data_IF_469391290118
#
_entry.id   IF_469391290118
#
_cell.length_a   1.000
_cell.length_b   1.000
_cell.length_c   1.000
_cell.angle_alpha   90.00
_cell.angle_beta   90.00
_cell.angle_gamma   90.00
#
_symmetry.space_group_name_H-M   'P 1'
#
loop_
_entity.id
_entity.type
_entity.pdbx_description
1 polymer ?
#
# COMPACT_ATOMS: atom_id res chain seq x y z
N UNK A 1 -11.00 21.85 -24.02
CA UNK A 1 -9.73 22.02 -24.92
C UNK A 1 -8.79 23.03 -23.96
N UNK A 2 -7.86 22.32 -23.70
CA UNK A 2 -6.99 23.31 -22.71
C UNK A 2 -6.69 24.68 -23.21
N UNK A 3 -6.60 25.97 -22.92
CA UNK A 3 -6.50 26.96 -23.00
C UNK A 3 -5.01 27.58 -23.47
N UNK A 4 -4.31 29.07 -24.28
CA UNK A 4 -2.85 29.08 -24.61
C UNK A 4 -1.83 29.27 -22.99
N UNK A 5 -2.87 29.46 -22.04
CA UNK A 5 -2.45 29.65 -20.79
C UNK A 5 -2.09 28.25 -19.71
N UNK A 6 -3.01 27.95 -20.05
CA UNK A 6 -3.09 25.85 -19.63
C UNK A 6 -1.19 25.21 -20.32
N UNK A 7 -1.32 25.11 -21.11
CA UNK A 7 -0.98 24.70 -22.10
C UNK A 7 1.30 25.66 -22.39
N UNK A 8 0.88 26.97 -21.69
CA UNK A 8 2.21 27.06 -21.05
C UNK A 8 2.69 26.77 -19.56
N UNK A 9 1.72 26.37 -19.21
CA UNK A 9 2.19 26.20 -17.76
C UNK A 9 2.31 24.59 -17.71
N UNK A 10 1.58 23.95 -18.55
CA UNK A 10 1.64 22.65 -18.97
C UNK A 10 3.22 22.54 -19.38
N UNK A 11 3.63 23.40 -20.62
CA UNK A 11 4.94 23.02 -21.22
C UNK A 11 5.98 23.60 -20.26
N UNK A 12 5.97 24.52 -19.31
CA UNK A 12 6.99 25.18 -18.51
C UNK A 12 7.31 23.89 -16.96
N UNK A 13 6.02 23.04 -16.91
CA UNK A 13 5.95 22.15 -15.63
C UNK A 13 6.62 21.08 -16.18
N UNK A 14 6.88 20.26 -17.72
CA UNK A 14 7.51 19.43 -18.58
C UNK A 14 8.74 19.55 -19.05
N UNK A 15 9.15 20.72 -19.55
CA UNK A 15 10.78 21.12 -20.00
C UNK A 15 11.64 20.81 -19.06
N UNK A 16 12.64 20.21 -19.12
CA UNK A 16 13.93 19.34 -18.40
C UNK A 16 13.20 18.17 -17.82
N UNK A 17 12.15 17.78 -18.12
CA UNK A 17 11.45 16.77 -16.86
C UNK A 17 12.14 15.21 -17.92
N UNK A 18 13.15 14.65 -17.58
CA UNK A 18 13.33 13.17 -17.89
C UNK A 18 12.18 11.92 -17.63
N UNK A 19 11.45 11.38 -18.61
CA UNK A 19 10.54 10.91 -18.32
C UNK A 19 11.51 9.18 -17.71
N UNK A 20 12.63 9.30 -17.93
CA UNK A 20 12.95 8.04 -17.27
C UNK A 20 13.78 8.12 -15.85
N UNK A 21 13.97 9.24 -15.45
CA UNK A 21 14.20 9.67 -13.71
C UNK A 21 12.77 9.57 -13.15
N UNK A 22 11.73 10.28 -13.90
CA UNK A 22 10.44 10.09 -12.90
C UNK A 22 9.66 8.45 -13.03
N UNK A 23 10.19 7.78 -14.13
CA UNK A 23 9.99 6.44 -14.06
C UNK A 23 10.70 5.73 -13.06
N UNK A 24 12.08 6.08 -12.72
CA UNK A 24 12.57 5.56 -11.61
C UNK A 24 12.45 6.04 -10.84
N UNK A 25 11.76 7.02 -10.21
CA UNK A 25 11.61 7.28 -9.26
C UNK A 25 9.95 6.50 -8.15
N UNK A 26 9.11 6.32 -9.54
CA UNK A 26 7.78 5.88 -9.24
C UNK A 26 8.30 4.29 -9.09
N UNK A 27 8.93 3.66 -9.78
CA UNK A 27 9.27 2.04 -9.20
C UNK A 27 10.02 2.38 -8.35
N UNK A 28 10.74 3.11 -7.35
CA UNK A 28 11.65 3.17 -6.26
C UNK A 28 10.68 3.36 -5.35
N UNK A 29 9.74 4.63 -5.48
CA UNK A 29 8.12 4.74 -4.24
C UNK A 29 7.49 3.45 -4.37
N UNK A 30 7.21 2.55 -5.35
CA UNK A 30 6.74 0.80 -5.56
C UNK A 30 7.31 -0.19 -4.78
N UNK A 31 8.61 -0.23 -4.81
CA UNK A 31 9.08 -0.85 -4.39
C UNK A 31 9.35 -0.70 -2.40
N UNK A 32 9.52 0.40 -1.97
CA UNK A 32 9.07 0.82 -0.45
C UNK A 32 7.95 0.45 -0.09
N UNK A 33 6.64 0.96 -1.00
CA UNK A 33 5.52 0.56 -0.22
C UNK A 33 4.91 -0.76 -0.14
N UNK A 34 5.62 -1.58 -1.46
CA UNK A 34 5.19 -3.22 -1.46
C UNK A 34 6.19 -3.76 -0.03
N UNK A 35 7.27 -3.11 0.15
CA UNK A 35 8.45 -3.47 1.39
C UNK A 35 7.46 -3.13 2.66
N UNK A 36 7.15 -2.11 2.89
CA UNK A 36 6.17 -1.66 4.03
C UNK A 36 4.87 -2.15 4.14
N UNK A 37 3.87 -3.06 3.23
CA UNK A 37 2.89 -3.66 3.22
C UNK A 37 3.47 -5.23 3.65
N UNK A 38 4.59 -5.65 3.09
CA UNK A 38 5.39 -6.81 3.65
C UNK A 38 4.94 -6.41 4.70
N UNK A 39 6.19 -5.74 5.73
CA UNK A 39 6.28 -5.27 7.34
C UNK A 39 5.11 -5.49 8.11
N UNK A 40 4.55 -4.69 7.53
CA UNK A 40 2.65 -4.29 8.08
C UNK A 40 1.91 -6.17 8.73
N UNK A 41 2.23 -6.94 7.36
CA UNK A 41 1.48 -7.82 7.22
C UNK A 41 2.17 -9.02 7.93
N UNK A 42 4.03 -8.75 7.95
CA UNK A 42 4.56 -9.93 8.76
C UNK A 42 4.16 -9.69 10.50
N UNK A 43 4.06 -8.35 10.24
CA UNK A 43 3.14 -7.79 12.22
C UNK A 43 2.59 -7.68 12.19
N UNK A 44 1.32 -7.90 11.56
CA UNK A 44 0.27 -8.61 11.50
C UNK A 44 -0.15 -9.76 11.93
N UNK A 45 0.57 -10.46 11.50
CA UNK A 45 0.86 -11.92 11.33
C UNK A 45 1.51 -12.42 12.54
N UNK A 46 2.49 -11.83 13.21
CA UNK A 46 3.72 -12.17 14.24
C UNK A 46 2.70 -11.65 15.36
N UNK A 47 1.82 -10.58 15.12
CA UNK A 47 0.48 -10.27 16.11
C UNK A 47 -0.39 -10.91 16.38
N UNK A 48 -1.02 -11.44 15.56
CA UNK A 48 -1.75 -12.25 14.63
C UNK A 48 -1.52 -13.82 15.20
N UNK A 49 -0.62 -14.22 15.96
CA UNK A 49 -0.06 -15.69 16.06
C UNK A 49 -1.84 -15.94 17.44
N UNK A 50 -2.64 -16.24 16.15
CA UNK A 50 -4.02 -16.70 16.67
C UNK A 50 -4.09 -16.84 17.94
N UNK A 51 -4.64 -16.09 18.73
CA UNK A 51 -4.69 -16.79 20.69
C UNK A 51 -5.75 -17.88 20.21
N UNK A 52 -4.77 -19.07 20.38
CA UNK A 52 -6.00 -20.29 19.87
C UNK A 52 -6.54 -20.43 21.35
N UNK A 53 -6.37 -19.87 22.19
CA UNK A 53 -7.37 -19.93 23.19
C UNK A 53 -8.32 -19.19 23.40
N UNK A 54 -8.27 -17.83 22.57
CA UNK A 54 -9.76 -17.21 22.41
C UNK A 54 -10.43 -17.66 21.46
N UNK A 55 -9.88 -18.25 20.40
CA UNK A 55 -10.31 -19.21 19.26
C UNK A 55 -11.57 -20.62 20.13
N UNK A 56 -10.06 -21.70 21.20
CA UNK A 56 -10.90 -22.80 21.79
C UNK A 56 -12.17 -22.02 22.35
N UNK A 57 -12.37 -21.15 23.16
CA UNK A 57 -13.50 -20.65 23.99
C UNK A 57 -14.28 -19.83 22.86
N UNK A 58 -14.67 -19.90 21.89
CA UNK A 58 -15.16 -19.42 21.28
C UNK A 58 -15.91 -20.60 20.54
N UNK A 59 -14.97 -21.74 20.02
CA UNK A 59 -15.58 -23.10 19.57
C UNK A 59 -16.67 -23.69 20.84
N UNK A 60 -15.81 -23.72 21.90
CA UNK A 60 -16.16 -24.09 23.11
C UNK A 60 -17.88 -23.87 23.59
N UNK A 61 -18.14 -22.24 22.96
CA UNK A 61 -19.64 -22.04 23.36
C UNK A 61 -20.44 -21.76 21.96
N UNK A 62 -19.90 -22.11 21.00
CA UNK A 62 -20.61 -22.60 20.02
C UNK A 62 -20.84 -24.42 19.93
N UNK A 63 -20.14 -25.12 20.73
CA UNK A 63 -20.62 -26.43 21.07
C UNK A 63 -21.37 -26.75 21.93
N UNK A 64 -21.74 -26.14 22.85
CA UNK A 64 -22.63 -25.53 23.85
C UNK A 64 -24.33 -25.28 23.53
N UNK A 65 -23.85 -24.23 22.86
CA UNK A 65 -25.39 -24.23 21.76
C UNK A 65 -26.01 -24.65 21.10
N UNK A 66 -25.71 -25.95 21.09
CA UNK A 66 -26.19 -27.68 20.36
C UNK A 66 -26.91 -28.44 20.61
#
# INVERSE_FOLDING_TARGET
>A
MLDAQQLSVVSTCIEGINPADLTSQINAIQMQLLDLAKTKTETLAAARHIDLQALQLSINRLAETK
#
